data_IF_304878115643
#
_entry.id   IF_304878115643
#
_cell.length_a   1.000
_cell.length_b   1.000
_cell.length_c   1.000
_cell.angle_alpha   90.00
_cell.angle_beta   90.00
_cell.angle_gamma   90.00
#
_symmetry.space_group_name_H-M   'P 1'
#
loop_
_entity.id
_entity.type
_entity.pdbx_description
1 polymer ?
#
# COMPACT_ATOMS: atom_id res chain seq x y z
N UNK A 1 22.52 -7.72 -6.66
CA UNK A 1 22.93 -8.93 -5.44
C UNK A 1 21.05 -9.33 -5.15
N UNK A 2 20.54 -10.13 -4.92
CA UNK A 2 19.23 -10.33 -4.60
C UNK A 2 19.38 -11.01 -2.73
N UNK A 3 19.07 -9.79 -1.97
CA UNK A 3 19.07 -10.20 -0.33
C UNK A 3 18.18 -11.32 -0.32
N UNK A 4 17.12 -11.40 -1.07
CA UNK A 4 16.06 -12.30 -1.47
C UNK A 4 16.64 -13.89 -0.95
N UNK A 5 16.63 -14.60 0.32
CA UNK A 5 17.06 -16.50 0.18
C UNK A 5 15.61 -17.12 -0.16
N UNK A 6 15.62 -17.56 -1.30
CA UNK A 6 14.18 -18.54 -1.55
C UNK A 6 14.17 -19.41 -0.90
N UNK A 7 15.01 -19.85 -0.11
CA UNK A 7 15.42 -21.06 0.53
C UNK A 7 14.31 -21.14 1.58
N UNK A 8 14.52 -20.01 1.99
CA UNK A 8 13.77 -19.69 3.34
C UNK A 8 12.13 -19.37 3.12
N UNK A 9 11.67 -19.64 1.66
CA UNK A 9 10.44 -18.91 0.95
C UNK A 9 9.57 -20.35 0.94
N UNK A 10 8.53 -20.70 1.51
CA UNK A 10 7.58 -22.07 1.02
C UNK A 10 7.02 -22.00 -0.36
N UNK A 11 7.20 -22.59 -0.81
CA UNK A 11 6.97 -23.03 -2.25
C UNK A 11 5.60 -22.59 -2.54
N UNK A 12 4.61 -22.77 -2.06
CA UNK A 12 2.97 -21.95 -2.56
C UNK A 12 3.28 -20.71 -2.88
N UNK A 13 3.73 -19.96 -1.79
CA UNK A 13 4.36 -18.23 -1.83
C UNK A 13 5.35 -18.24 -3.13
N UNK A 14 6.14 -18.76 -3.40
CA UNK A 14 7.49 -18.56 -4.44
C UNK A 14 6.71 -19.03 -5.78
N UNK A 15 5.56 -19.93 -5.62
CA UNK A 15 5.13 -19.86 -6.91
C UNK A 15 3.93 -19.07 -7.06
N UNK A 16 2.96 -17.72 -6.50
CA UNK A 16 2.71 -17.24 -6.74
C UNK A 16 3.05 -15.56 -6.99
N UNK A 17 4.45 -15.37 -6.40
CA UNK A 17 5.37 -14.28 -6.41
C UNK A 17 6.03 -14.92 -8.31
N UNK A 18 6.55 -16.16 -8.55
CA UNK A 18 7.09 -16.22 -9.51
C UNK A 18 6.33 -16.29 -11.26
N UNK A 19 4.94 -16.04 -10.49
CA UNK A 19 3.97 -15.94 -11.58
C UNK A 19 3.23 -14.36 -11.64
N UNK A 20 3.44 -13.78 -10.81
CA UNK A 20 3.83 -12.35 -11.02
C UNK A 20 4.60 -11.86 -11.28
N UNK A 21 6.17 -11.93 -11.19
CA UNK A 21 6.98 -11.29 -11.44
C UNK A 21 7.22 -11.64 -13.43
N UNK A 22 6.90 -13.27 -13.71
CA UNK A 22 6.84 -13.04 -14.87
C UNK A 22 6.07 -12.19 -16.04
N UNK A 23 4.58 -12.17 -15.38
CA UNK A 23 4.01 -11.20 -15.92
C UNK A 23 4.45 -9.59 -16.08
N UNK A 24 5.15 -9.25 -14.67
CA UNK A 24 5.34 -8.20 -15.01
C UNK A 24 6.77 -7.48 -15.42
N UNK A 25 7.42 -9.08 -16.00
CA UNK A 25 8.34 -9.07 -16.66
C UNK A 25 7.95 -8.14 -18.71
N UNK A 26 6.69 -9.34 -19.01
CA UNK A 26 6.47 -9.00 -20.13
C UNK A 26 5.68 -7.74 -19.83
N UNK A 27 5.26 -7.00 -19.49
CA UNK A 27 4.60 -5.99 -19.31
C UNK A 27 6.02 -4.74 -19.41
N UNK A 28 6.89 -5.26 -18.82
CA UNK A 28 8.24 -4.28 -19.12
C UNK A 28 8.84 -4.71 -20.26
N UNK A 29 8.85 -5.88 -20.78
CA UNK A 29 8.92 -6.09 -22.41
C UNK A 29 7.94 -5.08 -23.30
N UNK A 30 7.06 -4.99 -23.13
CA UNK A 30 5.63 -4.72 -24.05
C UNK A 30 6.36 -2.80 -24.04
N UNK A 31 6.34 -2.48 -22.65
CA UNK A 31 6.96 -0.76 -22.45
C UNK A 31 8.05 -0.15 -23.69
N UNK A 32 9.09 -1.81 -23.83
CA UNK A 32 9.91 -1.32 -24.83
C UNK A 32 9.77 -1.36 -26.27
N UNK A 33 8.70 -1.64 -26.41
CA UNK A 33 8.17 -1.52 -28.00
C UNK A 33 7.59 -0.76 -28.32
N UNK A 34 7.32 0.60 -27.55
CA UNK A 34 6.65 1.85 -28.33
C UNK A 34 7.95 2.80 -28.70
N UNK A 35 7.65 3.21 -29.52
CA UNK A 35 8.49 3.90 -30.29
C UNK A 35 8.77 5.09 -29.38
N UNK A 36 7.89 5.81 -28.82
CA UNK A 36 8.62 6.94 -28.16
C UNK A 36 9.35 6.33 -26.42
N UNK A 37 9.72 5.27 -26.34
CA UNK A 37 10.18 4.72 -25.05
C UNK A 37 12.04 4.00 -25.79
N UNK A 38 11.97 4.37 -27.41
CA UNK A 38 12.99 3.92 -28.23
C UNK A 38 14.79 4.24 -26.96
N UNK A 39 14.48 5.43 -26.31
CA UNK A 39 15.66 5.61 -25.74
C UNK A 39 15.91 5.03 -24.42
N UNK A 40 15.08 4.45 -23.72
CA UNK A 40 14.74 4.02 -22.48
C UNK A 40 16.12 2.67 -21.98
N UNK A 41 16.88 3.11 -21.47
CA UNK A 41 18.51 2.12 -21.03
C UNK A 41 17.92 1.62 -19.75
N UNK A 42 16.75 0.25 -20.23
CA UNK A 42 16.55 -0.24 -19.09
C UNK A 42 17.65 -1.26 -18.34
N UNK A 43 18.35 -1.73 -19.03
CA UNK A 43 20.05 -2.30 -18.52
C UNK A 43 20.50 -1.37 -17.88
N UNK A 44 20.89 -0.02 -18.23
CA UNK A 44 21.34 1.02 -17.30
C UNK A 44 20.54 1.23 -15.76
N UNK A 45 19.66 1.41 -15.89
CA UNK A 45 18.47 1.66 -14.94
C UNK A 45 18.33 0.39 -13.96
N UNK A 46 18.37 -1.00 -14.21
CA UNK A 46 18.14 -2.25 -13.37
C UNK A 46 19.53 -2.10 -12.77
N UNK A 47 20.86 -1.68 -13.32
CA UNK A 47 22.12 -1.59 -12.68
C UNK A 47 22.19 -1.05 -11.61
N UNK A 48 21.77 0.64 -12.02
CA UNK A 48 21.49 1.71 -11.18
C UNK A 48 21.05 1.49 -9.86
N UNK A 49 19.65 1.11 -10.39
CA UNK A 49 18.72 0.52 -9.16
C UNK A 49 19.62 -0.76 -8.32
N UNK A 50 20.07 -1.69 -8.93
CA UNK A 50 21.13 -3.05 -7.86
C UNK A 50 22.03 -2.33 -7.38
N UNK A 51 22.95 -1.63 -7.57
CA UNK A 51 23.66 -0.64 -7.21
C UNK A 51 23.35 0.32 -6.08
N UNK A 52 22.23 0.98 -6.16
CA UNK A 52 21.63 1.50 -4.84
C UNK A 52 20.98 1.17 -3.89
N UNK A 53 20.54 -0.52 -3.95
CA UNK A 53 20.11 -1.21 -3.34
C UNK A 53 20.69 -1.91 -2.16
N UNK A 54 21.96 -2.30 -3.05
CA UNK A 54 22.91 -2.71 -1.89
C UNK A 54 23.37 -1.71 -1.27
N UNK A 55 24.02 -0.80 -2.02
CA UNK A 55 24.13 0.46 -0.77
C UNK A 55 23.18 0.88 0.60
N UNK A 56 21.62 0.42 0.12
CA UNK A 56 20.86 0.73 0.87
C UNK A 56 20.48 -0.13 2.37
N UNK A 57 20.95 -1.39 1.55
CA UNK A 57 20.70 -2.46 2.68
C UNK A 57 22.09 -2.79 3.58
N UNK A 58 23.22 -2.28 2.59
CA UNK A 58 24.72 -2.57 3.67
C UNK A 58 24.44 -1.36 4.67
N UNK A 59 23.92 0.39 4.01
CA UNK A 59 23.85 1.30 5.12
C UNK A 59 22.65 1.13 6.63
N UNK A 60 21.82 0.38 6.11
CA UNK A 60 20.77 -0.25 6.77
C UNK A 60 21.44 -1.27 7.85
N UNK A 61 22.04 -2.04 7.21
CA UNK A 61 22.70 -3.48 8.03
C UNK A 61 23.55 -3.05 8.93
N UNK A 62 24.51 -1.83 8.63
CA UNK A 62 25.70 -1.39 9.81
C UNK A 62 25.10 -0.47 10.52
N UNK A 63 24.06 -0.14 10.22
CA UNK A 63 23.55 1.07 11.31
C UNK A 63 24.31 2.67 10.95
N UNK A 64 24.94 2.70 9.61
CA UNK A 64 25.70 3.61 9.49
C UNK A 64 25.10 4.08 8.08
N UNK A 65 25.09 6.01 8.32
CA UNK A 65 24.18 6.44 7.24
C UNK A 65 22.10 6.24 7.61
N UNK A 66 21.83 7.31 6.36
CA UNK A 66 20.54 7.74 6.86
C UNK A 66 19.83 7.69 5.81
N UNK A 67 18.76 8.05 5.69
CA UNK A 67 18.09 8.37 3.91
C UNK A 67 18.16 9.49 3.18
N UNK A 68 18.40 10.28 4.02
CA UNK A 68 19.55 11.33 3.18
C UNK A 68 20.53 11.21 2.26
N UNK A 69 21.31 10.05 3.01
CA UNK A 69 22.84 9.44 2.01
C UNK A 69 22.30 8.58 0.40
N UNK A 70 20.89 8.72 0.44
CA UNK A 70 20.28 8.20 -0.82
C UNK A 70 19.69 9.07 -2.02
N UNK A 71 19.54 10.43 -0.96
CA UNK A 71 19.02 11.49 -2.42
C UNK A 71 20.27 11.67 -3.21
N UNK A 72 19.90 12.23 -4.34
CA UNK A 72 20.93 12.05 -5.89
C UNK A 72 21.22 11.18 -5.72
N UNK A 73 20.76 10.05 -5.88
CA UNK A 73 21.14 8.50 -6.62
C UNK A 73 20.47 8.47 -7.94
N UNK A 74 19.23 8.88 -8.29
CA UNK A 74 18.26 9.12 -8.80
C UNK A 74 18.05 11.19 -9.21
N UNK A 75 17.93 10.99 -9.96
CA UNK A 75 17.39 12.76 -10.81
C UNK A 75 15.87 12.18 -10.49
N UNK A 76 15.64 13.39 -10.67
CA UNK A 76 13.64 13.59 -10.48
C UNK A 76 13.36 13.24 -11.73
N UNK A 77 14.42 13.66 -12.71
CA UNK A 77 13.50 13.14 -14.58
C UNK A 77 13.71 11.39 -14.41
N UNK A 78 14.68 10.86 -13.56
CA UNK A 78 14.83 9.13 -13.63
C UNK A 78 14.14 8.81 -13.21
N UNK A 79 13.64 9.16 -11.87
CA UNK A 79 12.70 8.95 -10.78
C UNK A 79 11.46 8.73 -11.82
N UNK A 80 11.08 9.89 -12.27
CA UNK A 80 9.65 10.00 -13.36
C UNK A 80 9.78 8.83 -14.26
N UNK A 81 11.03 8.63 -14.72
CA UNK A 81 11.17 7.62 -15.93
C UNK A 81 10.52 6.01 -15.80
N UNK A 82 11.33 6.28 -14.67
CA UNK A 82 11.26 4.87 -13.83
C UNK A 82 10.05 4.63 -13.19
N UNK A 83 9.27 5.61 -12.47
CA UNK A 83 7.47 6.09 -12.27
C UNK A 83 6.71 5.17 -13.21
N UNK A 84 7.02 6.46 -14.43
CA UNK A 84 6.09 5.40 -15.60
C UNK A 84 6.74 4.22 -16.49
N UNK A 85 7.34 3.86 -16.45
CA UNK A 85 7.73 2.11 -16.66
C UNK A 85 7.39 1.17 -15.33
N UNK A 86 7.49 1.72 -14.65
CA UNK A 86 7.09 0.46 -13.59
C UNK A 86 5.42 0.37 -13.59
N UNK A 87 4.64 1.59 -13.15
CA UNK A 87 3.38 1.97 -13.61
C UNK A 87 2.70 1.25 -14.67
N UNK A 88 3.10 1.36 -15.93
CA UNK A 88 2.54 0.74 -17.03
C UNK A 88 3.01 -1.19 -16.82
N UNK A 89 4.51 -1.46 -16.37
CA UNK A 89 4.58 -2.44 -15.97
C UNK A 89 3.23 -3.39 -15.33
N UNK A 90 3.04 -2.61 -14.27
CA UNK A 90 1.84 -3.15 -12.72
C UNK A 90 0.57 -2.99 -13.91
N UNK A 91 0.33 -1.89 -14.63
CA UNK A 91 -1.08 -1.89 -15.35
C UNK A 91 -1.24 -3.13 -16.39
N UNK A 92 -0.17 -3.45 -17.42
CA UNK A 92 0.28 -4.82 -17.76
C UNK A 92 -0.38 -5.91 -17.18
N UNK A 93 0.43 -6.05 -16.15
CA UNK A 93 0.25 -7.12 -15.39
C UNK A 93 -1.98 -7.42 -14.52
N UNK A 94 -1.81 -6.36 -14.03
CA UNK A 94 -3.56 -6.35 -13.60
C UNK A 94 -4.42 -6.20 -14.75
N UNK A 95 -4.08 -5.91 -16.30
CA UNK A 95 -5.28 -6.11 -17.78
C UNK A 95 -4.88 -7.92 -17.39
N UNK A 96 -3.50 -8.42 -17.30
CA UNK A 96 -3.82 -9.94 -17.61
C UNK A 96 -3.99 -10.56 -16.71
N UNK A 97 -4.36 -10.08 -15.57
CA UNK A 97 -5.10 -10.54 -14.30
C UNK A 97 -6.32 -10.68 -14.50
N UNK A 98 -7.07 -9.47 -14.98
CA UNK A 98 -8.38 -9.38 -14.98
C UNK A 98 -8.73 -9.70 -16.25
N UNK A 99 -8.36 -10.41 -17.26
CA UNK A 99 -8.36 -11.65 -18.19
C UNK A 99 -8.61 -12.58 -17.74
N UNK A 100 -7.49 -13.07 -16.62
CA UNK A 100 -7.71 -14.59 -16.45
C UNK A 100 -8.75 -15.07 -15.25
N UNK A 101 -8.84 -13.75 -14.67
CA UNK A 101 -9.91 -13.52 -13.25
C UNK A 101 -10.74 -12.55 -12.96
N UNK A 102 -11.96 -12.19 -14.05
CA UNK A 102 -12.81 -11.10 -14.61
C UNK A 102 -14.07 -11.17 -13.53
N UNK A 103 -14.12 -9.52 -13.59
CA UNK A 103 -14.94 -9.25 -12.39
C UNK A 103 -16.15 -9.80 -12.92
N UNK A 104 -16.68 -9.94 -11.84
CA UNK A 104 -18.63 -10.51 -12.16
C UNK A 104 -18.95 -9.08 -12.58
N UNK A 105 -19.71 -9.41 -13.63
CA UNK A 105 -20.92 -8.24 -14.50
C UNK A 105 -21.61 -7.56 -13.60
N UNK A 106 -22.00 -8.17 -12.51
CA UNK A 106 -23.08 -7.81 -11.15
C UNK A 106 -22.30 -6.50 -10.72
N UNK A 107 -21.11 -6.43 -10.90
CA UNK A 107 -20.32 -5.55 -9.58
C UNK A 107 -20.39 -4.12 -10.84
N UNK A 108 -20.59 -3.18 -10.12
CA UNK A 108 -20.75 -1.63 -10.52
C UNK A 108 -19.45 -0.96 -10.36
N UNK A 109 -18.57 -0.72 -11.38
CA UNK A 109 -17.57 0.08 -11.35
C UNK A 109 -17.86 1.44 -11.91
N UNK A 110 -17.79 2.51 -11.27
CA UNK A 110 -18.42 4.31 -11.53
C UNK A 110 -16.80 4.58 -11.07
N UNK A 111 -16.02 5.16 -12.03
CA UNK A 111 -15.27 6.22 -12.37
C UNK A 111 -16.24 7.81 -11.55
N UNK A 112 -15.00 8.46 -10.80
CA UNK A 112 -15.71 9.94 -10.14
C UNK A 112 -14.91 10.70 -10.01
N UNK A 113 -15.79 12.16 -9.74
CA UNK A 113 -14.34 12.97 -9.10
C UNK A 113 -15.02 13.17 -7.83
N UNK A 114 -14.12 12.60 -6.74
CA UNK A 114 -14.23 12.98 -5.46
C UNK A 114 -13.72 14.30 -4.79
N UNK A 115 -13.98 15.24 -5.32
CA UNK A 115 -13.71 16.59 -4.87
C UNK A 115 -12.66 17.56 -5.22
N UNK A 116 -12.23 17.05 -6.61
CA UNK A 116 -11.43 17.21 -7.40
C UNK A 116 -10.34 16.21 -7.24
N UNK A 117 -10.28 15.14 -6.85
CA UNK A 117 -9.34 13.73 -6.60
C UNK A 117 -10.45 12.99 -7.43
N UNK A 118 -9.69 12.04 -8.45
CA UNK A 118 -10.44 11.02 -9.39
C UNK A 118 -10.26 9.69 -8.38
N UNK A 119 -11.49 9.53 -8.11
CA UNK A 119 -11.88 8.07 -7.68
C UNK A 119 -12.90 6.60 -8.11
N UNK A 120 -12.82 5.46 -7.71
CA UNK A 120 -14.12 4.79 -8.60
C UNK A 120 -15.00 3.95 -7.15
N UNK A 121 -15.96 4.36 -7.69
CA UNK A 121 -17.12 4.04 -6.62
C UNK A 121 -17.03 2.19 -7.13
N UNK A 122 -16.54 1.02 -6.34
CA UNK A 122 -17.07 -0.21 -6.82
C UNK A 122 -18.32 -0.94 -5.70
N UNK A 123 -19.40 -1.21 -6.50
CA UNK A 123 -20.57 -1.10 -5.54
C UNK A 123 -20.86 -3.10 -5.94
N UNK A 124 -20.77 -3.52 -5.09
CA UNK A 124 -21.54 -4.95 -5.05
C UNK A 124 -23.24 -5.35 -5.33
N UNK A 125 -23.40 -6.41 -5.51
CA UNK A 125 -25.20 -7.00 -5.27
C UNK A 125 -24.92 -6.48 -3.75
N UNK A 126 -26.72 -5.92 -3.77
CA UNK A 126 -26.47 -5.77 -2.13
C UNK A 126 -25.93 -5.06 -1.21
N UNK A 127 -24.87 -4.43 -2.06
CA UNK A 127 -24.63 -3.10 -1.46
C UNK A 127 -25.63 -2.17 -0.46
N UNK A 128 -25.19 -2.09 1.01
CA UNK A 128 -25.84 -0.62 1.07
C UNK A 128 -25.28 0.47 1.11
N UNK A 129 -26.80 1.25 0.91
CA UNK A 129 -26.45 3.13 0.58
C UNK A 129 -25.59 3.68 1.62
N UNK A 130 -26.03 3.72 3.18
CA UNK A 130 -25.60 4.18 4.24
C UNK A 130 -23.94 4.03 4.57
N UNK A 131 -23.54 3.59 4.18
CA UNK A 131 -22.15 3.46 4.48
C UNK A 131 -21.22 2.41 3.54
N UNK A 132 -19.69 3.00 3.67
CA UNK A 132 -18.88 3.13 2.82
C UNK A 132 -17.26 2.54 3.36
N UNK A 133 -16.70 1.91 2.48
CA UNK A 133 -15.38 1.57 2.97
C UNK A 133 -14.45 2.67 1.67
N UNK A 134 -13.98 3.64 2.56
CA UNK A 134 -12.77 4.49 1.57
C UNK A 134 -11.44 3.85 1.36
N UNK A 135 -11.03 3.50 0.47
CA UNK A 135 -9.91 1.95 0.62
C UNK A 135 -8.57 3.03 -0.65
N UNK A 136 -7.62 2.97 0.57
CA UNK A 136 -6.42 3.75 0.02
C UNK A 136 -5.20 2.48 -0.79
N UNK A 137 -4.69 2.39 -1.82
CA UNK A 137 -3.96 1.57 -2.10
C UNK A 137 -2.90 1.68 -1.85
N UNK A 138 -1.66 0.41 -1.95
CA UNK A 138 -0.52 0.30 -2.03
C UNK A 138 0.41 0.67 -2.93
N UNK A 139 1.52 0.47 -2.69
CA UNK A 139 2.09 0.66 -3.59
C UNK A 139 3.39 1.90 -3.83
N UNK A 140 3.53 2.13 -2.55
CA UNK A 140 5.11 3.06 -1.91
C UNK A 140 4.41 4.61 -2.39
N UNK A 141 3.34 4.58 -2.60
CA UNK A 141 3.15 6.12 -3.25
C UNK A 141 3.54 6.47 -4.22
N UNK A 142 3.94 5.73 -4.85
CA UNK A 142 4.64 5.79 -6.44
C UNK A 142 3.66 4.77 -7.37
N UNK A 143 3.53 4.02 -7.37
CA UNK A 143 3.04 3.06 -7.97
C UNK A 143 1.21 2.53 -7.57
N UNK A 144 0.64 1.79 -8.69
CA UNK A 144 -0.36 1.50 -8.48
C UNK A 144 -1.65 2.39 -8.42
N UNK A 145 -2.76 1.68 -8.30
CA UNK A 145 -3.76 2.48 -8.92
C UNK A 145 -5.21 1.83 -8.23
N UNK A 146 -6.72 2.30 -8.09
CA UNK A 146 -7.70 1.89 -7.87
C UNK A 146 -8.00 0.45 -8.74
N UNK A 147 -7.49 0.24 -9.97
CA UNK A 147 -7.67 -0.74 -10.76
C UNK A 147 -7.24 -2.15 -10.31
N UNK A 148 -5.75 -1.69 -9.99
CA UNK A 148 -4.84 -2.81 -9.20
C UNK A 148 -5.10 -3.36 -8.03
N UNK A 149 -6.66 -3.01 -7.15
CA UNK A 149 -6.81 -3.75 -5.80
C UNK A 149 -8.32 -3.99 -6.29
N UNK A 150 -9.13 -3.92 -7.39
CA UNK A 150 -10.60 -4.16 -7.58
C UNK A 150 -10.65 -5.50 -6.80
N UNK A 151 -9.78 -6.46 -6.98
CA UNK A 151 -9.57 -8.18 -6.94
C UNK A 151 -10.27 -8.07 -4.97
N UNK A 152 -9.10 -7.58 -4.30
CA UNK A 152 -9.03 -7.53 -2.96
C UNK A 152 -10.02 -6.49 -2.33
N UNK A 153 -10.40 -5.50 -3.29
CA UNK A 153 -11.35 -4.24 -2.79
C UNK A 153 -13.06 -4.64 -2.92
N UNK A 154 -12.81 -5.42 -3.91
CA UNK A 154 -14.44 -6.05 -4.23
C UNK A 154 -15.11 -7.46 -3.72
N UNK A 155 -13.81 -8.22 -3.29
CA UNK A 155 -13.76 -9.45 -2.38
C UNK A 155 -14.20 -8.79 -0.76
N UNK A 156 -13.75 -7.89 -0.12
CA UNK A 156 -13.67 -6.78 0.82
C UNK A 156 -15.42 -6.68 0.83
N UNK A 157 -15.93 -5.65 -0.73
CA UNK A 157 -17.38 -5.06 -0.84
C UNK A 157 -18.27 -6.29 -0.42
N UNK A 158 -17.68 -7.67 -1.18
CA UNK A 158 -19.11 -8.76 -1.09
C UNK A 158 -19.03 -9.42 0.43
N UNK A 159 -17.88 -9.27 0.92
CA UNK A 159 -18.29 -9.79 2.33
C UNK A 159 -19.27 -8.87 3.54
N UNK A 160 -18.43 -7.47 3.32
CA UNK A 160 -19.50 -6.86 3.94
C UNK A 160 -20.57 -5.96 3.66
N UNK A 161 -21.04 -6.37 2.37
CA UNK A 161 -22.17 -5.72 1.62
C UNK A 161 -22.01 -3.70 2.07
N UNK A 162 -20.52 -3.67 1.65
CA UNK A 162 -20.65 -1.89 1.83
C UNK A 162 -19.87 -2.08 0.40
N UNK A 163 -20.63 -0.71 -0.43
CA UNK A 163 -19.88 0.02 -1.28
C UNK A 163 -18.45 0.21 -1.08
N UNK A 164 -17.25 -0.11 -2.02
CA UNK A 164 -16.01 1.16 -1.63
C UNK A 164 -15.67 2.42 -2.56
N UNK A 165 -15.07 3.05 -1.87
CA UNK A 165 -14.70 4.12 -2.96
C UNK A 165 -13.16 4.06 -2.89
N UNK A 166 -12.62 3.92 -3.84
CA UNK A 166 -10.95 3.34 -3.60
C UNK A 166 -10.54 5.10 -4.57
N UNK A 167 -9.41 5.52 -3.81
CA UNK A 167 -9.33 7.07 -4.56
C UNK A 167 -7.88 6.63 -5.33
N UNK A 168 -7.80 7.16 -6.24
CA UNK A 168 -6.97 7.44 -7.34
C UNK A 168 -5.95 8.88 -6.68
N UNK A 169 -5.33 8.55 -5.51
CA UNK A 169 -4.47 9.74 -5.47
C UNK A 169 -3.26 10.44 -6.27
N UNK A 170 -2.77 11.11 -6.41
CA UNK A 170 -1.60 11.87 -6.54
C UNK A 170 -0.45 11.21 -6.37
N UNK A 171 0.25 10.51 -7.11
CA UNK A 171 1.80 9.71 -6.95
C UNK A 171 3.16 10.46 -7.36
N UNK A 172 3.94 10.28 -6.45
CA UNK A 172 5.07 10.62 -6.37
C UNK A 172 5.94 9.98 -7.71
N UNK A 173 6.91 10.67 -8.20
CA UNK A 173 7.67 11.93 -7.49
C UNK A 173 6.85 13.03 -8.35
N UNK A 174 6.05 12.54 -9.27
CA UNK A 174 4.94 14.13 -9.69
C UNK A 174 4.53 14.55 -8.64
N UNK A 175 4.33 14.48 -7.87
CA UNK A 175 3.62 14.76 -6.54
C UNK A 175 4.15 14.46 -5.54
N UNK A 176 5.58 14.55 -4.85
CA UNK A 176 5.33 14.10 -3.27
C UNK A 176 5.00 14.52 -2.50
N UNK A 177 5.61 14.07 -0.88
CA UNK A 177 4.53 13.70 0.17
C UNK A 177 4.42 15.85 0.29
N UNK A 178 3.19 16.22 1.06
CA UNK A 178 1.71 15.97 1.27
C UNK A 178 0.59 15.45 0.44
N UNK A 179 1.03 15.09 -0.67
CA UNK A 179 -0.25 15.51 -1.99
C UNK A 179 -1.28 14.30 -1.83
N UNK A 180 -0.56 13.26 -1.69
CA UNK A 180 -1.48 11.50 -1.49
C UNK A 180 -2.14 11.94 -0.32
N UNK A 181 -1.75 12.82 1.19
CA UNK A 181 -2.50 12.59 2.36
C UNK A 181 -3.70 13.47 1.87
N UNK A 182 -3.32 14.64 1.76
CA UNK A 182 -4.40 15.35 1.00
C UNK A 182 -5.55 15.07 0.34
N UNK A 183 -4.88 14.50 -0.64
CA UNK A 183 -6.16 13.92 -1.83
C UNK A 183 -7.17 12.67 -0.72
N UNK A 184 -6.90 12.32 -0.02
CA UNK A 184 -7.27 11.06 0.75
C UNK A 184 -7.99 11.90 2.39
N UNK A 185 -7.56 13.16 2.78
CA UNK A 185 -8.05 13.58 3.34
C UNK A 185 -9.36 14.50 3.06
N UNK A 186 -9.28 14.73 1.71
CA UNK A 186 -10.12 15.44 0.48
C UNK A 186 -11.09 14.85 0.07
N UNK A 187 -10.98 13.54 -0.15
CA UNK A 187 -12.27 12.64 -0.14
C UNK A 187 -12.93 12.04 0.86
N UNK A 188 -11.81 12.26 1.20
CA UNK A 188 -12.57 11.34 3.30
C UNK A 188 -14.08 12.87 3.57
N UNK A 189 -13.24 14.45 3.42
CA UNK A 189 -14.36 15.42 3.57
C UNK A 189 -15.33 15.50 2.63
N UNK A 190 -15.24 15.00 1.26
CA UNK A 190 -16.10 14.79 0.20
C UNK A 190 -17.10 14.02 0.58
N UNK A 191 -16.97 12.61 0.82
CA UNK A 191 -17.74 11.58 1.17
C UNK A 191 -18.97 12.61 2.42
N UNK A 192 -18.33 13.38 3.49
CA UNK A 192 -19.00 13.76 4.36
C UNK A 192 -19.94 14.81 3.95
N UNK A 193 -19.31 15.65 2.81
CA UNK A 193 -20.62 16.41 2.30
C UNK A 193 -21.57 15.75 1.37
N UNK A 194 -21.39 14.28 0.68
CA UNK A 194 -21.94 13.67 -0.02
C UNK A 194 -23.20 12.90 1.04
N UNK A 195 -22.89 13.61 2.47
CA UNK A 195 -24.10 12.77 3.26
C UNK A 195 -24.14 11.57 4.15
N UNK A 196 -22.59 11.21 3.46
CA UNK A 196 -22.14 9.39 4.65
C UNK A 196 -21.94 10.68 5.92
N UNK A 197 -22.35 10.10 7.18
CA UNK A 197 -22.23 9.92 8.46
C UNK A 197 -20.38 9.78 8.75
N UNK A 198 -19.62 9.95 9.01
CA UNK A 198 -18.37 9.98 10.09
C UNK A 198 -18.81 8.02 10.48
N UNK A 199 -19.25 8.49 11.11
CA UNK A 199 -19.74 6.51 12.30
C UNK A 199 -20.30 5.84 11.08
N UNK A 200 -20.08 5.68 9.79
CA UNK A 200 -20.54 4.90 8.90
C UNK A 200 -19.52 4.65 7.44
N UNK A 201 -18.57 5.31 7.72
CA UNK A 201 -17.36 5.11 7.23
C UNK A 201 -16.15 4.62 7.69
N UNK A 202 -15.68 3.83 6.91
CA UNK A 202 -13.94 2.62 7.39
C UNK A 202 -13.63 3.38 6.81
N UNK A 203 -12.22 3.58 7.16
CA UNK A 203 -10.97 3.34 6.14
C UNK A 203 -9.87 2.84 5.92
N UNK A 204 -9.94 2.01 4.67
CA UNK A 204 -9.05 1.11 4.67
C UNK A 204 -7.90 0.81 3.67
N UNK A 205 -6.35 0.26 3.48
CA UNK A 205 -5.51 0.20 2.60
C UNK A 205 -4.50 -0.71 3.02
N UNK A 206 -3.87 -1.03 2.23
CA UNK A 206 -2.43 -1.80 2.13
C UNK A 206 -1.10 -0.86 1.86
N UNK A 207 0.19 -1.82 2.83
CA UNK A 207 1.14 -0.65 2.66
C UNK A 207 1.05 0.38 3.20
N UNK A 208 1.67 1.27 1.80
CA UNK A 208 1.76 2.70 1.66
C UNK A 208 0.28 3.53 2.03
N UNK A 209 -1.32 2.78 1.51
CA UNK A 209 -2.18 2.64 1.19
C UNK A 209 -2.43 2.64 2.92
N UNK A 210 -1.93 1.81 4.02
CA UNK A 210 -2.25 1.15 4.88
C UNK A 210 -1.23 2.70 5.84
N UNK A 211 -0.44 3.26 5.75
CA UNK A 211 0.00 4.57 6.20
C UNK A 211 -0.71 5.69 5.65
N UNK A 212 -1.70 5.70 4.86
CA UNK A 212 -2.24 6.36 4.46
C UNK A 212 -3.82 6.79 5.33
N UNK A 213 -4.34 5.46 5.01
CA UNK A 213 -5.62 4.65 6.13
C UNK A 213 -4.89 5.56 8.12
N UNK A 214 -3.34 5.53 8.34
CA UNK A 214 -3.82 6.04 9.40
C UNK A 214 -3.46 7.34 9.91
N UNK A 215 -2.73 7.99 8.38
CA UNK A 215 -1.77 9.47 8.71
C UNK A 215 -3.30 9.97 8.23
N UNK A 216 -4.48 9.58 7.61
CA UNK A 216 -5.54 10.45 7.22
C UNK A 216 -6.54 10.55 8.60
N UNK A 217 -6.41 9.61 9.26
CA UNK A 217 -7.19 9.88 10.85
C UNK A 217 -6.70 10.14 11.77
N UNK A 218 -5.24 10.40 11.95
CA UNK A 218 -4.47 11.85 13.06
C UNK A 218 -4.38 12.75 12.02
N UNK A 219 -4.64 13.26 10.46
CA UNK A 219 -5.15 14.55 10.47
C UNK A 219 -6.36 14.55 10.35
N UNK A 220 -7.05 13.52 10.41
CA UNK A 220 -8.46 14.27 10.32
C UNK A 220 -8.84 14.89 12.01
N UNK A 221 -8.40 13.81 12.89
CA UNK A 221 -8.00 14.76 14.34
C UNK A 221 -7.67 15.73 14.75
N UNK A 222 -6.56 16.15 13.48
CA UNK A 222 -5.66 17.14 14.20
C UNK A 222 -6.48 18.20 13.72
N UNK A 223 -7.43 18.11 12.80
CA UNK A 223 -7.77 19.16 11.47
C UNK A 223 -9.45 19.10 12.57
N UNK A 224 -9.87 18.53 13.95
CA UNK A 224 -11.04 18.99 14.32
C UNK A 224 -12.28 17.77 13.59
N UNK A 225 -11.89 17.16 12.39
CA UNK A 225 -12.92 16.66 11.79
C UNK A 225 -13.46 15.30 12.35
N UNK A 226 -14.94 15.24 12.32
CA UNK A 226 -15.55 13.67 13.07
C UNK A 226 -14.71 12.08 12.26
N UNK A 227 -14.15 11.71 13.01
CA UNK A 227 -13.34 10.52 12.41
C UNK A 227 -14.05 9.27 12.12
N UNK A 228 -13.85 8.31 11.42
CA UNK A 228 -14.20 7.35 10.79
C UNK A 228 -14.77 6.40 12.01
N UNK A 229 -15.67 5.07 11.60
CA UNK A 229 -15.88 4.12 12.57
C UNK A 229 -14.64 3.20 13.35
N UNK A 230 -14.04 3.75 12.39
CA UNK A 230 -12.89 2.21 12.33
C UNK A 230 -11.59 2.43 11.02
N UNK A 231 -10.36 1.61 11.24
CA UNK A 231 -9.54 1.97 10.01
C UNK A 231 -9.67 0.38 9.57
N UNK A 232 -8.91 -0.17 8.88
CA UNK A 232 -8.05 -1.32 8.45
C UNK A 232 -6.73 -1.33 7.97
N UNK A 233 -5.67 -1.40 8.13
CA UNK A 233 -4.42 -1.26 7.55
C UNK A 233 -3.50 -2.53 7.64
N UNK A 234 -3.20 -3.02 6.29
CA UNK A 234 -2.72 -4.23 5.95
C UNK A 234 -1.06 -4.12 5.83
N UNK A 235 -0.41 -4.92 6.26
CA UNK A 235 0.92 -4.54 6.31
C UNK A 235 1.37 -2.67 6.46
N UNK A 236 1.10 -2.02 7.15
CA UNK A 236 1.59 -0.38 7.15
C UNK A 236 3.16 -0.41 6.86
N UNK A 237 3.70 0.60 6.45
CA UNK A 237 4.30 1.24 6.68
C UNK A 237 4.57 2.76 7.72
N UNK A 238 4.55 1.98 8.90
CA UNK A 238 4.63 3.28 9.96
C UNK A 238 5.63 4.08 10.86
N UNK A 239 6.64 3.88 9.69
CA UNK A 239 7.71 4.16 10.12
C UNK A 239 9.02 4.52 8.90
N UNK A 240 9.47 5.74 8.87
CA UNK A 240 10.48 5.86 8.34
C UNK A 240 11.82 6.29 8.30
N UNK A 241 11.81 6.25 9.63
CA UNK A 241 13.62 6.46 10.24
C UNK A 241 14.25 5.62 10.65
N UNK A 242 14.25 4.48 10.01
CA UNK A 242 15.67 3.16 9.85
C UNK A 242 15.66 2.24 10.99
N UNK A 243 14.43 2.49 11.81
CA UNK A 243 14.51 2.33 13.62
C UNK A 243 13.50 0.63 13.25
N UNK A 244 13.38 0.39 11.94
CA UNK A 244 13.07 -1.19 12.02
C UNK A 244 13.94 -2.69 11.75
N UNK A 245 13.51 -3.22 13.20
CA UNK A 245 14.59 -4.52 12.85
C UNK A 245 14.42 -5.34 11.43
N UNK A 246 13.35 -5.37 11.51
CA UNK A 246 12.51 -6.89 10.64
C UNK A 246 12.59 -5.96 9.23
N UNK A 247 12.94 -4.77 9.09
CA UNK A 247 12.83 -4.10 7.77
C UNK A 247 13.87 -4.84 6.99
N UNK A 248 15.44 -4.78 7.97
CA UNK A 248 16.00 -5.75 7.48
C UNK A 248 16.00 -7.05 7.61
N UNK A 249 16.13 -7.44 8.53
CA UNK A 249 16.16 -9.00 9.04
C UNK A 249 15.40 -10.22 8.38
N UNK A 250 14.29 -9.51 7.33
CA UNK A 250 13.02 -9.75 6.94
C UNK A 250 13.24 -9.48 5.14
N UNK A 251 14.33 -8.96 5.31
CA UNK A 251 14.66 -8.67 3.14
C UNK A 251 15.13 -10.27 2.65
N UNK A 252 15.17 -10.84 3.83
CA UNK A 252 15.56 -12.33 3.34
C UNK A 252 14.52 -12.90 2.59
N UNK A 253 13.11 -12.75 3.49
CA UNK A 253 12.07 -13.66 3.62
C UNK A 253 11.05 -12.76 2.61
N UNK A 254 10.88 -11.55 2.49
CA UNK A 254 10.57 -10.88 1.71
C UNK A 254 10.30 -10.33 0.27
N UNK A 255 9.95 -11.24 -0.59
CA UNK A 255 10.03 -11.24 -2.12
C UNK A 255 9.26 -10.24 -2.38
N UNK A 256 8.03 -9.27 -2.02
CA UNK A 256 8.12 -8.39 -2.88
C UNK A 256 8.82 -7.13 -2.57
N UNK A 257 8.76 -6.46 -0.93
CA UNK A 257 9.80 -5.50 -0.70
C UNK A 257 11.44 -5.66 -1.31
N UNK A 258 11.72 -6.54 -1.43
CA UNK A 258 13.31 -6.39 -1.18
C UNK A 258 14.02 -6.61 -2.18
N UNK A 259 12.96 -7.02 -3.42
CA UNK A 259 14.10 -6.61 -5.06
C UNK A 259 13.04 -5.38 -5.68
N UNK A 260 12.59 -4.47 -5.47
CA UNK A 260 12.18 -3.91 -6.07
C UNK A 260 12.65 -2.72 -6.14
N UNK A 261 13.76 -2.56 -5.11
CA UNK A 261 14.26 -1.00 -5.30
C UNK A 261 13.78 0.01 -3.87
N UNK A 262 13.02 0.01 -3.22
CA UNK A 262 11.98 0.25 -2.02
C UNK A 262 12.89 1.72 -1.84
N UNK A 263 14.40 2.02 -1.89
CA UNK A 263 15.03 3.23 -1.55
C UNK A 263 14.44 4.48 -2.56
N UNK A 264 14.54 4.32 -4.01
CA UNK A 264 13.87 4.93 -4.74
C UNK A 264 12.18 5.76 -4.73
N UNK A 265 11.82 4.56 -4.09
CA UNK A 265 10.18 5.22 -3.85
C UNK A 265 9.99 6.17 -2.38
N UNK A 266 11.23 5.48 -1.45
CA UNK A 266 10.81 6.37 -0.59
C UNK A 266 11.79 7.96 -0.51
N UNK A 267 13.15 7.97 -1.32
CA UNK A 267 13.33 9.30 -1.60
C UNK A 267 12.42 10.49 -3.02
N UNK A 268 11.64 9.44 -3.65
CA UNK A 268 10.57 10.18 -4.55
C UNK A 268 9.29 10.51 -3.65
N UNK A 269 9.04 9.85 -2.69
CA UNK A 269 7.68 10.38 -1.71
C UNK A 269 8.53 11.23 -1.16
N UNK A 270 9.45 11.18 0.32
CA UNK A 270 9.81 12.33 1.42
C UNK A 270 10.37 13.42 0.65
N UNK A 271 11.08 13.44 -0.43
CA UNK A 271 11.64 14.42 -1.31
C UNK A 271 11.74 15.72 -0.75
N UNK A 272 13.16 15.58 0.78
CA UNK A 272 13.66 16.29 1.47
C UNK A 272 13.26 16.37 3.03
N UNK A 273 11.73 16.10 2.84
CA UNK A 273 10.85 15.87 4.11
C UNK A 273 11.37 15.06 5.36
N UNK A 274 11.26 15.46 6.37
CA UNK A 274 11.93 14.95 8.11
C UNK A 274 11.12 13.79 7.75
N UNK A 275 11.57 12.92 7.96
CA UNK A 275 11.19 10.73 8.18
C UNK A 275 10.65 11.23 9.69
N UNK A 276 10.64 11.78 10.49
CA UNK A 276 10.53 11.65 12.06
C UNK A 276 9.01 12.12 11.69
N UNK A 277 8.43 13.45 10.84
CA UNK A 277 6.65 13.71 11.12
C UNK A 277 6.20 12.54 10.90
N UNK A 278 5.23 13.25 12.23
CA UNK A 278 3.52 12.08 12.23
C UNK A 278 2.86 12.22 11.14
N UNK A 279 2.73 12.58 10.35
CA UNK A 279 1.82 12.67 9.04
C UNK A 279 3.09 11.72 7.99
N UNK A 280 4.21 11.61 8.43
CA UNK A 280 4.85 11.02 7.46
C UNK A 280 5.21 9.27 8.20
N UNK A 281 5.41 9.07 9.62
CA UNK A 281 5.53 8.02 9.92
C UNK A 281 4.70 8.27 11.29
N UNK A 282 3.61 7.48 11.10
CA UNK A 282 2.58 7.61 12.13
C UNK A 282 2.46 7.30 13.57
N UNK A 283 3.81 6.51 13.81
CA UNK A 283 4.46 5.42 15.09
C UNK A 283 5.04 6.72 15.48
N UNK A 284 5.23 7.93 15.13
CA UNK A 284 5.37 9.03 16.37
C UNK A 284 4.71 9.83 16.60
N UNK A 285 3.12 9.69 16.23
CA UNK A 285 1.79 10.44 16.55
C UNK A 285 1.38 10.66 17.85
N UNK A 286 0.95 11.44 17.88
CA UNK A 286 -0.34 10.82 19.59
C UNK A 286 -1.10 10.14 18.76
N UNK A 287 -1.81 9.25 19.32
CA UNK A 287 -2.60 8.11 18.77
C UNK A 287 -4.05 7.70 19.28
N UNK A 288 -4.20 9.04 20.80
CA UNK A 288 -5.03 9.20 21.45
C UNK A 288 -6.55 9.57 21.12
N UNK A 289 -7.32 8.76 20.91
CA UNK A 289 -8.53 9.15 20.41
C UNK A 289 -8.87 8.54 19.01
N UNK A 290 -7.80 7.93 18.33
CA UNK A 290 -8.08 7.00 17.08
C UNK A 290 -9.64 6.23 17.49
N UNK A 291 -9.76 5.70 16.23
CA UNK A 291 -11.16 4.73 16.83
C UNK A 291 -10.54 3.38 16.54
N UNK A 292 -11.19 2.30 16.30
CA UNK A 292 -10.71 1.02 16.70
C UNK A 292 -9.93 0.81 15.15
N UNK A 293 -9.06 0.25 15.38
CA UNK A 293 -8.08 -0.41 14.37
C UNK A 293 -7.46 -2.02 13.99
N UNK A 294 -7.94 -2.27 13.21
CA UNK A 294 -7.65 -3.73 12.27
C UNK A 294 -6.28 -3.79 11.87
N UNK A 295 -4.97 -4.51 12.40
CA UNK A 295 -4.28 -4.59 11.54
C UNK A 295 -3.78 -5.79 11.13
N UNK A 296 -3.50 -6.10 10.22
CA UNK A 296 -2.80 -7.69 9.75
C UNK A 296 -1.74 -7.33 9.22
N UNK A 297 -0.48 -8.69 9.20
CA UNK A 297 0.89 -8.53 8.69
C UNK A 297 1.47 -9.86 8.80
N UNK A 298 1.98 -9.87 7.86
CA UNK A 298 2.96 -10.90 7.95
C UNK A 298 4.16 -10.89 8.58
N UNK A 299 4.13 -12.23 9.37
CA UNK A 299 5.59 -12.26 10.07
C UNK A 299 7.24 -12.51 8.97
N UNK A 300 7.33 -13.04 8.04
CA UNK A 300 7.65 -12.52 7.18
C UNK A 300 8.24 -11.56 6.30
N UNK A 301 7.44 -10.46 6.32
CA UNK A 301 8.14 -9.25 5.63
C UNK A 301 8.51 -8.07 5.98
N UNK A 302 9.21 -7.48 5.40
CA UNK A 302 10.20 -6.63 5.61
C UNK A 302 9.29 -4.92 7.12
N UNK A 303 7.84 -5.26 6.79
CA UNK A 303 7.03 -4.48 7.64
C UNK A 303 6.24 -5.01 8.74
N UNK A 304 6.91 -5.99 9.18
CA UNK A 304 6.52 -6.60 10.54
C UNK A 304 6.54 -5.63 11.50
N UNK A 305 7.85 -5.54 11.89
CA UNK A 305 7.84 -4.46 13.01
C UNK A 305 7.00 -3.07 13.17
N UNK A 306 6.81 -2.39 12.09
CA UNK A 306 5.80 -1.38 11.76
C UNK A 306 4.46 -1.50 12.18
N UNK A 307 4.09 -2.60 11.80
CA UNK A 307 2.87 -3.40 12.08
C UNK A 307 2.75 -3.32 13.98
N UNK A 308 3.36 -4.47 14.48
CA UNK A 308 3.57 -4.81 15.90
C UNK A 308 3.90 -3.57 16.59
N UNK A 309 4.72 -2.39 16.41
CA UNK A 309 5.13 -1.29 17.06
C UNK A 309 4.21 -0.31 17.18
N UNK A 310 3.32 -0.21 16.22
CA UNK A 310 2.58 0.74 15.69
C UNK A 310 1.21 0.05 16.85
N UNK A 311 1.38 -0.96 16.91
CA UNK A 311 -0.33 -1.76 17.53
C UNK A 311 0.06 -1.49 19.12
N UNK A 312 1.44 -1.81 19.56
CA UNK A 312 1.53 -1.76 21.09
C UNK A 312 1.70 -0.51 21.19
N UNK A 313 2.32 0.61 20.32
CA UNK A 313 1.87 2.30 20.88
C UNK A 313 0.84 2.69 21.08
N UNK A 314 -0.38 2.70 19.77
CA UNK A 314 -1.59 2.50 19.66
C UNK A 314 -2.73 1.88 20.97
N UNK A 315 -2.17 0.58 21.12
CA UNK A 315 -3.32 -0.17 22.57
C UNK A 315 -2.71 1.00 23.95
N UNK A 316 -1.64 1.29 24.04
CA UNK A 316 -0.73 1.69 25.10
C UNK A 316 -1.41 3.58 24.76
N UNK A 317 -1.60 3.99 24.45
CA UNK A 317 -2.64 5.15 24.07
C UNK A 317 -3.91 5.16 24.57
N UNK A 318 -4.27 4.05 24.59
CA UNK A 318 -5.90 3.73 24.79
C UNK A 318 -6.76 3.32 23.54
N UNK A 319 -6.31 3.09 22.45
CA UNK A 319 -7.00 2.53 21.19
C UNK A 319 -7.51 1.57 21.50
N UNK A 320 -8.58 0.82 20.62
CA UNK A 320 -8.80 -0.49 20.71
C UNK A 320 -8.24 -0.74 19.09
N UNK A 321 -7.02 -1.82 19.68
CA UNK A 321 -6.88 -2.39 18.42
C UNK A 321 -6.32 -3.76 18.08
N UNK A 322 -6.59 -4.64 17.38
CA UNK A 322 -6.84 -6.28 16.76
C UNK A 322 -5.53 -5.71 16.13
N UNK A 323 -4.55 -7.07 16.56
CA UNK A 323 -3.03 -7.45 15.60
C UNK A 323 -3.63 -8.52 15.18
N UNK A 324 -3.34 -9.24 14.00
CA UNK A 324 -3.32 -10.19 13.37
C UNK A 324 -2.06 -10.64 12.47
N UNK A 325 -1.19 -11.33 13.03
CA UNK A 325 -0.10 -11.60 12.70
C UNK A 325 -0.25 -13.11 11.80
N UNK A 326 0.29 -13.57 10.64
CA UNK A 326 0.34 -14.59 9.67
C UNK A 326 1.56 -15.02 9.05
N UNK A 327 1.86 -16.36 9.29
CA UNK A 327 2.88 -16.98 9.33
C UNK A 327 3.19 -17.18 8.30
N UNK A 328 4.22 -16.77 7.54
CA UNK A 328 4.62 -17.41 6.63
C UNK A 328 4.40 -17.15 5.15
N UNK A 329 3.57 -15.99 4.98
CA UNK A 329 2.74 -15.24 3.95
C UNK A 329 4.13 -14.30 3.25
N UNK A 330 3.35 -13.17 2.00
CA UNK A 330 4.01 -12.56 2.07
C UNK A 330 3.57 -10.93 2.20
N UNK A 331 4.15 -10.06 1.66
CA UNK A 331 3.25 -8.32 2.14
C UNK A 331 2.23 -8.18 1.09
N UNK A 332 1.29 -8.34 2.43
CA UNK A 332 -0.01 -7.50 1.31
C UNK A 332 -0.70 -8.61 1.11
N UNK A 333 -0.46 -10.03 1.30
CA UNK A 333 -1.07 -11.55 0.84
C UNK A 333 -2.27 -11.80 0.57
N UNK A 334 -3.00 -10.71 1.40
CA UNK A 334 -4.61 -10.51 1.00
C UNK A 334 -4.72 -9.99 -0.73
N UNK A 335 -4.15 -9.09 -1.13
CA UNK A 335 -4.20 -9.44 -2.86
C UNK A 335 -3.28 -9.85 -3.58
N UNK A 336 -1.80 -10.35 -3.26
CA UNK A 336 -0.98 -10.81 -3.92
C UNK A 336 -1.15 -12.11 -4.18
N UNK A 337 -1.67 -12.37 -2.63
CA UNK A 337 -2.22 -13.98 -2.68
C UNK A 337 -3.86 -14.31 -2.81
N UNK A 338 -4.16 -13.42 -2.77
CA UNK A 338 -5.84 -13.64 -3.20
C UNK A 338 -6.04 -14.66 -3.64
N UNK A 339 -5.18 -15.43 -4.69
CA UNK A 339 -6.02 -16.80 -6.01
C UNK A 339 -5.00 -17.66 -5.21
N UNK A 340 -4.41 -17.60 -4.97
CA UNK A 340 -3.11 -18.91 -4.66
C UNK A 340 -2.92 -19.52 -3.30
N UNK A 341 -3.62 -18.43 -1.89
CA UNK A 341 -2.87 -18.69 -0.52
C UNK A 341 -4.41 -19.11 0.30
N UNK A 342 -4.11 -19.82 0.78
CA UNK A 342 -5.33 -19.87 1.85
C UNK A 342 -5.66 -19.07 2.75
N UNK A 343 -4.45 -18.40 3.30
CA UNK A 343 -4.42 -17.35 4.51
C UNK A 343 -4.96 -16.06 4.26
N UNK A 344 -4.92 -15.45 2.36
CA UNK A 344 -5.69 -14.41 1.80
C UNK A 344 -7.21 -14.37 1.82
N UNK A 345 -7.70 -15.66 1.82
CA UNK A 345 -9.29 -16.00 1.77
C UNK A 345 -9.72 -15.74 3.47
N UNK A 346 -8.87 -16.23 4.28
CA UNK A 346 -9.12 -15.98 5.81
C UNK A 346 -8.59 -14.43 6.01
N UNK A 347 -7.81 -14.10 5.69
CA UNK A 347 -7.84 -12.94 6.66
C UNK A 347 -8.89 -11.86 5.69
N UNK A 348 -9.38 -12.00 4.45
CA UNK A 348 -10.33 -11.33 3.96
C UNK A 348 -11.54 -11.36 5.02
N UNK A 349 -11.60 -12.12 5.60
CA UNK A 349 -12.85 -12.87 6.29
C UNK A 349 -12.83 -12.08 7.38
N UNK A 350 -11.72 -12.10 7.92
CA UNK A 350 -11.12 -11.61 9.17
C UNK A 350 -11.51 -9.82 8.81
N UNK A 351 -11.12 -9.04 7.95
CA UNK A 351 -11.35 -8.20 7.68
C UNK A 351 -12.93 -7.77 7.68
N UNK A 352 -14.04 -8.70 6.85
CA UNK A 352 -15.44 -8.45 6.37
C UNK A 352 -16.10 -8.71 8.36
N UNK A 353 -15.27 -9.40 9.03
CA UNK A 353 -15.89 -9.55 10.58
C UNK A 353 -15.48 -8.13 11.02
N UNK A 354 -14.12 -7.86 11.47
CA UNK A 354 -13.83 -6.83 12.23
C UNK A 354 -14.77 -5.61 11.26
N UNK A 355 -14.89 -5.57 10.26
CA UNK A 355 -15.70 -4.38 9.55
C UNK A 355 -17.35 -4.20 10.24
N UNK A 356 -17.52 -5.70 10.12
CA UNK A 356 -18.96 -5.79 11.16
C UNK A 356 -19.31 -5.25 11.83
N UNK A 357 -18.70 -5.44 13.01
CA UNK A 357 -18.52 -5.21 14.48
C UNK A 357 -18.39 -3.45 14.65
N UNK A 358 -17.83 -2.80 13.68
CA UNK A 358 -18.49 -1.38 14.24
C UNK A 358 -19.83 -0.40 14.15
N UNK A 359 -20.49 -1.72 13.77
CA UNK A 359 -21.66 -1.06 13.26
C UNK A 359 -22.93 -1.96 14.12
#
# INVERSE_FOLDING_TARGET
>A
MTILDRSKIRPEVLKSIDETQKLQLKGALEYLKFEENKGFNLQGYLQKIAEANEKFFQMLSNKEGTIEDLYGFFTDEEMRMLAKFFRFAVDYYIKTELEKYPISEDVKIKEIDAGGVPAEWQIVPGAVDDKVILYLHGGGMVLMSPKTHRALTIEIAQLTKMRVLSVDYRLAPEHPFPAQLEDCVNVYRWLLTQGFKAENIVIAGDSAGGNLTLTSMIKLQDDGIPLPAGAVALSPATDYTDNSETFYKNAKTDPILADIGVFWWLTAFLAGEDPENPLISPLNADLKGLPPILLQVSTSEMLYDHSTRFAEKAKAAGVDVTLQEWKDTIHVFQGFGLHDLPEAKEAIIKIAEFIKKLF
#
